data_IF_784481620577
#
_entry.id   IF_784481620577
#
_cell.length_a   1.000
_cell.length_b   1.000
_cell.length_c   1.000
_cell.angle_alpha   90.00
_cell.angle_beta   90.00
_cell.angle_gamma   90.00
#
_symmetry.space_group_name_H-M   'P 1'
#
loop_
_entity.id
_entity.type
_entity.pdbx_description
1 polymer ?
#
# COMPACT_ATOMS: atom_id res chain seq x y z
N UNK A 1 -13.84 35.29 -8.56
CA UNK A 1 -13.51 34.94 -7.50
C UNK A 1 -12.29 34.81 -7.01
N UNK A 2 -11.64 35.69 -6.72
CA UNK A 2 -10.05 35.04 -6.03
C UNK A 2 -10.07 34.41 -5.37
N UNK A 3 -9.31 33.26 -5.08
CA UNK A 3 -9.15 32.50 -4.46
C UNK A 3 -7.37 32.55 -3.41
N UNK A 4 -7.33 33.12 -2.64
CA UNK A 4 -5.85 33.33 -2.47
C UNK A 4 -5.65 31.74 -1.33
N UNK A 5 -5.10 30.76 -2.27
CA UNK A 5 -4.55 29.54 -1.60
C UNK A 5 -3.18 29.11 -1.99
N UNK A 6 -2.64 28.63 -1.29
CA UNK A 6 -1.27 28.14 -1.23
C UNK A 6 -0.95 26.99 -2.90
N UNK A 7 -0.20 27.61 -3.69
CA UNK A 7 -0.19 26.55 -4.66
C UNK A 7 -0.35 25.00 -4.58
N UNK A 8 -1.10 24.26 -5.14
CA UNK A 8 -1.13 22.52 -4.87
C UNK A 8 -0.35 22.59 -6.71
N UNK A 9 -0.01 21.22 -6.21
CA UNK A 9 1.12 20.60 -7.82
C UNK A 9 0.59 19.45 -7.63
N UNK A 10 0.70 18.79 -8.51
CA UNK A 10 0.69 17.40 -8.47
C UNK A 10 1.62 16.84 -8.58
N UNK A 11 2.53 16.09 -7.13
CA UNK A 11 3.65 15.87 -6.80
C UNK A 11 3.44 14.05 -7.06
N UNK A 12 4.75 13.51 -8.27
CA UNK A 12 4.63 11.93 -7.82
C UNK A 12 5.52 11.89 -6.57
N UNK A 13 5.30 10.74 -5.74
CA UNK A 13 5.63 10.68 -4.80
C UNK A 13 6.68 9.03 -4.49
N UNK A 14 7.27 8.73 -4.81
CA UNK A 14 7.60 7.04 -4.60
C UNK A 14 8.73 6.84 -3.08
N UNK A 15 8.55 5.13 -2.68
CA UNK A 15 9.11 5.14 -1.35
C UNK A 15 9.27 3.57 -1.90
N UNK A 16 10.57 2.95 -1.40
CA UNK A 16 10.46 1.33 -1.73
C UNK A 16 11.38 1.15 -0.61
N UNK A 17 11.09 0.15 0.04
CA UNK A 17 11.77 -0.74 1.38
C UNK A 17 11.98 -2.38 1.06
N UNK A 18 12.84 -2.93 1.19
CA UNK A 18 13.17 -4.30 1.10
C UNK A 18 13.67 -5.07 2.34
N UNK A 19 13.55 -6.21 2.77
CA UNK A 19 13.68 -6.80 3.46
C UNK A 19 13.57 -8.78 3.60
N UNK A 20 14.22 -9.50 4.75
CA UNK A 20 13.37 -10.51 4.30
C UNK A 20 12.83 -11.71 5.03
N UNK A 21 11.57 -12.02 4.74
CA UNK A 21 11.22 -12.54 5.80
C UNK A 21 11.32 -13.97 5.88
N UNK A 22 11.53 -14.82 7.04
CA UNK A 22 11.35 -15.89 7.47
C UNK A 22 10.33 -16.94 7.34
N UNK A 23 9.86 -17.00 6.07
CA UNK A 23 8.57 -17.66 5.19
C UNK A 23 9.08 -18.24 3.86
N UNK A 24 8.39 -19.40 3.74
CA UNK A 24 8.44 -19.44 2.45
C UNK A 24 7.63 -18.42 1.32
N UNK A 25 8.14 -18.28 0.20
CA UNK A 25 7.43 -17.41 -0.94
C UNK A 25 5.97 -17.84 -0.94
N UNK A 26 5.50 -18.50 -0.83
CA UNK A 26 4.07 -19.11 -0.97
C UNK A 26 3.51 -18.46 0.27
N UNK A 27 3.90 -18.51 1.32
CA UNK A 27 3.16 -18.44 2.54
C UNK A 27 3.41 -16.54 2.78
N UNK A 28 4.21 -16.01 1.72
CA UNK A 28 4.24 -14.73 2.05
C UNK A 28 3.31 -14.14 0.97
N UNK A 29 2.92 -14.61 -0.51
CA UNK A 29 2.51 -14.73 -1.13
C UNK A 29 1.13 -14.46 -0.61
N UNK A 30 0.70 -15.49 0.12
CA UNK A 30 -0.59 -15.72 0.43
C UNK A 30 -1.30 -14.67 1.70
N UNK A 31 -0.22 -14.05 2.15
CA UNK A 31 -0.53 -13.51 3.65
C UNK A 31 -0.68 -11.62 2.23
N UNK A 32 0.10 -11.72 1.72
CA UNK A 32 0.43 -10.18 0.87
C UNK A 32 -1.21 -10.04 0.33
N UNK A 33 -1.30 -10.98 -0.66
CA UNK A 33 -2.72 -11.19 -1.60
C UNK A 33 -3.60 -11.02 -0.42
N UNK A 34 -4.59 -11.22 0.22
CA UNK A 34 -4.91 -11.55 1.63
C UNK A 34 -5.55 -10.14 1.95
N UNK A 35 -5.44 -9.46 1.22
CA UNK A 35 -5.64 -7.46 1.26
C UNK A 35 -6.67 -7.39 2.59
N UNK A 36 -7.89 -8.24 2.40
CA UNK A 36 -8.85 -7.68 3.74
C UNK A 36 -8.60 -8.26 5.32
N UNK A 37 -7.43 -8.75 5.54
CA UNK A 37 -6.70 -8.90 6.75
C UNK A 37 -5.54 -8.06 6.86
N UNK A 38 -5.62 -7.34 6.31
CA UNK A 38 -4.18 -6.37 6.30
C UNK A 38 -4.08 -5.14 7.16
N UNK A 39 -5.53 -4.93 8.15
CA UNK A 39 -5.55 -4.54 9.01
C UNK A 39 -5.38 -4.96 10.07
N UNK A 40 -5.23 -6.61 10.27
CA UNK A 40 -4.88 -7.06 11.61
C UNK A 40 -3.33 -7.35 12.17
N UNK A 41 -2.92 -7.11 10.84
CA UNK A 41 -1.43 -7.00 10.81
C UNK A 41 -0.61 -5.50 10.79
N UNK A 42 -1.28 -4.64 10.35
CA UNK A 42 -0.81 -3.26 9.90
C UNK A 42 -1.77 -2.67 9.95
N UNK A 43 -2.69 -2.38 11.83
CA UNK A 43 -3.74 -1.20 11.92
C UNK A 43 -3.10 0.14 11.74
N UNK A 44 -2.03 0.14 12.24
CA UNK A 44 -1.69 1.80 12.19
C UNK A 44 -1.66 2.32 10.58
N UNK A 45 -1.12 1.56 9.61
CA UNK A 45 -1.58 2.20 8.20
C UNK A 45 -2.80 1.73 7.35
N UNK A 46 -2.89 0.61 7.39
CA UNK A 46 -4.64 0.17 7.20
C UNK A 46 -5.83 -0.12 8.10
N UNK A 47 -6.48 0.80 8.50
CA UNK A 47 -7.69 0.89 9.35
C UNK A 47 -8.47 0.07 9.11
N UNK A 48 -9.22 0.05 7.90
CA UNK A 48 -10.14 -0.94 7.67
C UNK A 48 -10.10 -1.52 6.09
N UNK A 49 -10.59 -2.50 5.47
CA UNK A 49 -10.67 -3.20 4.29
C UNK A 49 -12.07 -3.47 4.05
N UNK A 50 -12.72 -3.45 3.16
CA UNK A 50 -13.98 -4.02 2.45
C UNK A 50 -13.70 -4.70 1.34
N UNK A 51 -14.23 -5.92 1.25
CA UNK A 51 -14.67 -6.56 0.25
C UNK A 51 -15.50 -6.24 -0.55
N UNK A 52 -14.80 -6.00 -1.94
CA UNK A 52 -16.02 -5.60 -2.68
C UNK A 52 -16.20 -6.53 -3.98
N UNK A 53 -15.36 -7.60 -4.16
CA UNK A 53 -15.44 -8.17 -5.45
C UNK A 53 -13.99 -9.63 -4.82
N UNK A 54 -14.68 -10.73 -5.26
CA UNK A 54 -13.70 -12.11 -4.94
C UNK A 54 -13.41 -12.22 -6.21
N UNK A 55 -12.40 -12.55 -6.29
CA UNK A 55 -11.82 -13.72 -7.46
C UNK A 55 -12.61 -15.17 -7.52
N UNK A 56 -12.47 -15.96 -8.42
CA UNK A 56 -12.71 -17.88 -8.26
C UNK A 56 -12.66 -18.66 -7.24
N UNK A 57 -11.06 -18.27 -6.57
CA UNK A 57 -10.34 -18.43 -5.66
C UNK A 57 -11.07 -18.12 -4.43
N UNK A 58 -11.63 -16.91 -4.24
CA UNK A 58 -12.32 -16.36 -3.30
C UNK A 58 -11.77 -15.34 -2.30
N UNK A 59 -10.54 -15.29 -3.39
CA UNK A 59 -9.50 -13.84 -2.94
C UNK A 59 -9.89 -12.77 -2.92
N UNK A 60 -9.75 -11.62 -2.33
CA UNK A 60 -10.05 -10.06 -3.23
C UNK A 60 -9.28 -9.97 -3.96
N UNK A 61 -10.20 -9.12 -5.01
CA UNK A 61 -10.05 -8.55 -6.49
C UNK A 61 -10.22 -7.16 -6.28
N UNK A 62 -11.11 -6.46 -5.40
CA UNK A 62 -11.71 -5.17 -5.84
C UNK A 62 -11.85 -5.15 -4.35
N UNK A 63 -11.46 -4.06 -3.57
CA UNK A 63 -11.86 -3.93 -2.20
C UNK A 63 -11.57 -2.11 -1.78
N UNK A 64 -12.61 -1.51 -0.74
CA UNK A 64 -12.92 -0.77 -0.48
C UNK A 64 -12.06 -0.24 0.96
N UNK A 65 -11.27 0.56 0.97
CA UNK A 65 -9.81 0.79 2.14
C UNK A 65 -9.93 1.62 3.06
N UNK A 66 -10.15 2.19 4.02
CA UNK A 66 -9.20 3.42 4.34
C UNK A 66 -7.91 2.78 5.02
N UNK A 67 -7.06 3.89 4.51
CA UNK A 67 -5.60 4.09 4.99
C UNK A 67 -4.99 5.34 5.75
N UNK A 68 -4.13 5.29 6.59
CA UNK A 68 -4.01 5.82 7.48
C UNK A 68 -2.49 6.78 6.94
N UNK A 69 -2.01 7.74 6.68
CA UNK A 69 -0.77 8.59 7.23
C UNK A 69 -0.27 9.24 8.06
N UNK A 70 1.07 8.85 8.69
CA UNK A 70 1.29 9.36 9.97
C UNK A 70 2.52 10.01 9.21
N UNK A 71 3.06 11.53 9.79
CA UNK A 71 3.58 12.24 9.74
C UNK A 71 4.28 13.15 10.73
N UNK A 72 4.44 12.25 12.07
CA UNK A 72 4.78 13.01 13.16
C UNK A 72 3.49 13.46 13.97
N UNK A 73 3.21 14.88 14.40
CA UNK A 73 1.97 14.76 14.81
C UNK A 73 1.28 15.14 13.80
N UNK A 74 1.09 15.19 12.36
CA UNK A 74 0.04 14.76 11.53
C UNK A 74 -0.13 13.50 10.68
N UNK A 75 -1.75 13.49 11.34
CA UNK A 75 -2.12 12.07 11.01
C UNK A 75 -3.70 12.62 10.11
N UNK A 76 -3.77 11.83 9.45
CA UNK A 76 -4.74 11.75 8.16
C UNK A 76 -4.90 10.31 7.71
N UNK A 77 -6.39 10.15 7.51
CA UNK A 77 -6.94 9.21 7.06
C UNK A 77 -7.89 9.47 5.77
N UNK A 78 -7.95 8.58 4.92
CA UNK A 78 -8.27 8.65 3.63
C UNK A 78 -8.71 7.11 3.23
N UNK A 79 -10.03 7.19 2.56
CA UNK A 79 -10.97 6.31 1.96
C UNK A 79 -9.98 6.12 0.33
N UNK A 80 -10.11 4.71 -0.20
CA UNK A 80 -9.75 4.22 -1.35
C UNK A 80 -10.06 2.91 -1.57
N UNK A 81 -10.49 3.20 -3.16
CA UNK A 81 -10.93 1.65 -3.78
C UNK A 81 -9.73 1.06 -4.63
N UNK A 82 -9.35 0.11 -4.24
CA UNK A 82 -8.19 -0.68 -5.02
C UNK A 82 -8.13 -1.66 -5.74
N UNK A 83 -7.44 -2.03 -6.69
CA UNK A 83 -7.82 -3.29 -7.43
C UNK A 83 -6.09 -3.95 -7.15
N UNK A 84 -6.38 -5.51 -6.88
CA UNK A 84 -5.58 -6.29 -6.02
C UNK A 84 -5.21 -7.02 -7.53
N UNK A 85 -3.70 -7.22 -8.31
CA UNK A 85 -3.17 -7.45 -9.32
C UNK A 85 -2.42 -8.16 -8.39
N UNK A 86 -2.73 -10.13 -9.29
CA UNK A 86 -1.35 -10.84 -8.47
C UNK A 86 -0.51 -11.78 -9.74
N UNK A 87 0.73 -12.03 -9.64
CA UNK A 87 1.29 -12.83 -9.91
C UNK A 87 1.98 -14.02 -9.30
N UNK A 88 1.73 -14.81 -9.40
CA UNK A 88 1.75 -16.01 -8.49
C UNK A 88 3.32 -16.80 -8.59
N UNK A 89 4.27 -16.50 -7.66
CA UNK A 89 4.42 -16.04 -6.63
C UNK A 89 4.91 -15.23 -6.03
N UNK A 90 5.46 -14.30 -6.87
CA UNK A 90 6.32 -13.72 -7.31
C UNK A 90 5.76 -11.80 -7.19
N UNK A 91 4.64 -11.61 -7.55
CA UNK A 91 3.86 -10.25 -7.41
C UNK A 91 2.32 -9.98 -6.93
N UNK A 92 2.63 -8.99 -5.99
CA UNK A 92 1.16 -8.28 -5.56
C UNK A 92 1.13 -7.34 -5.50
N UNK A 93 -0.22 -6.56 -6.17
CA UNK A 93 0.00 -4.99 -6.36
C UNK A 93 -1.72 -4.27 -5.94
N UNK A 94 -1.94 -3.29 -5.72
CA UNK A 94 -2.87 -2.70 -4.75
C UNK A 94 -2.81 -1.28 -5.92
N UNK A 95 -3.67 -1.53 -6.52
CA UNK A 95 -3.93 -0.19 -7.71
C UNK A 95 -5.18 0.20 -7.70
N UNK A 96 -5.01 1.80 -6.91
CA UNK A 96 -5.96 2.48 -7.27
C UNK A 96 -6.96 2.41 -8.24
N UNK A 97 -8.47 2.85 -8.27
CA UNK A 97 -9.15 2.37 -9.31
C UNK A 97 -10.14 4.19 -8.93
N UNK A 98 -9.95 5.02 -10.05
CA UNK A 98 -10.29 5.83 -10.58
C UNK A 98 -12.05 5.93 -9.96
N UNK A 99 -12.61 6.58 -9.60
CA UNK A 99 -14.27 6.90 -8.85
C UNK A 99 -14.83 8.26 -9.49
N UNK A 100 -15.36 8.27 -9.79
CA UNK A 100 -16.60 9.09 -9.98
C UNK A 100 -16.04 10.70 -9.82
N UNK A 101 -15.17 10.73 -8.86
CA UNK A 101 -14.94 12.41 -8.29
C UNK A 101 -14.29 12.75 -9.17
N UNK A 102 -13.44 12.09 -10.36
CA UNK A 102 -13.33 12.67 -11.18
C UNK A 102 -11.63 13.20 -11.05
N UNK A 103 -10.67 12.93 -9.82
CA UNK A 103 -9.76 13.49 -9.13
C UNK A 103 -8.35 12.57 -9.91
N UNK A 104 -7.56 13.41 -9.89
CA UNK A 104 -6.10 12.99 -10.55
C UNK A 104 -5.31 12.09 -9.86
N UNK A 105 -5.30 11.90 -8.59
CA UNK A 105 -4.58 11.34 -7.79
C UNK A 105 -4.11 9.56 -7.82
N UNK A 106 -3.62 9.23 -7.83
CA UNK A 106 -3.07 7.72 -7.97
C UNK A 106 -2.64 7.39 -7.06
N UNK A 107 -2.22 6.13 -6.70
CA UNK A 107 -2.05 5.29 -6.01
C UNK A 107 -1.75 4.02 -6.11
N UNK A 108 -0.39 3.31 -6.12
CA UNK A 108 0.12 1.88 -6.60
C UNK A 108 1.05 1.37 -5.60
N UNK A 109 0.64 0.22 -4.80
CA UNK A 109 1.17 -0.20 -3.91
C UNK A 109 2.00 -1.98 -4.47
N UNK A 110 3.22 -2.01 -4.63
CA UNK A 110 3.60 -3.59 -5.38
C UNK A 110 4.33 -3.74 -4.43
N UNK A 111 3.95 -5.30 -4.27
CA UNK A 111 5.27 -6.39 -3.50
C UNK A 111 5.53 -7.21 -4.37
N UNK A 112 6.54 -7.16 -4.71
CA UNK A 112 7.51 -7.75 -5.22
C UNK A 112 8.48 -9.40 -4.30
N UNK A 113 7.93 -10.59 -4.49
CA UNK A 113 9.27 -11.74 -3.41
C UNK A 113 9.79 -12.43 -4.53
N UNK A 114 11.78 -12.62 -3.79
CA UNK A 114 12.11 -13.25 -4.91
C UNK A 114 12.54 -14.46 -3.22
N UNK A 115 12.53 -15.78 -3.83
CA UNK A 115 12.80 -17.17 -3.20
C UNK A 115 14.53 -16.85 -2.68
N UNK A 116 14.63 -16.91 -1.19
CA UNK A 116 15.98 -17.28 -0.42
C UNK A 116 16.37 -18.06 -0.49
N UNK A 117 14.99 -19.11 -0.58
CA UNK A 117 15.52 -20.16 0.71
C UNK A 117 14.13 -20.95 0.82
N UNK A 118 14.07 -22.15 0.88
CA UNK A 118 12.67 -22.92 1.72
C UNK A 118 11.85 -22.22 2.44
N UNK A 119 12.67 -21.29 3.46
CA UNK A 119 12.46 -20.98 4.29
C UNK A 119 12.54 -19.17 4.37
N UNK A 120 13.18 -18.73 3.44
CA UNK A 120 13.60 -17.36 3.45
C UNK A 120 13.04 -16.89 2.02
N UNK A 121 12.33 -15.52 1.72
CA UNK A 121 12.03 -14.83 1.02
C UNK A 121 12.22 -13.36 1.23
N UNK A 122 12.89 -12.48 0.23
CA UNK A 122 13.23 -10.80 0.42
C UNK A 122 12.02 -10.45 -0.46
N UNK A 123 11.71 -9.58 0.37
CA UNK A 123 10.22 -8.87 0.39
C UNK A 123 10.67 -7.73 0.30
N UNK A 124 10.01 -6.76 -1.38
CA UNK A 124 10.15 -5.06 -1.26
C UNK A 124 8.80 -4.77 -1.75
N UNK A 125 8.40 -4.04 -1.09
CA UNK A 125 7.59 -2.56 -1.22
C UNK A 125 8.12 -1.72 -1.88
N UNK A 126 7.44 -1.05 -3.00
CA UNK A 126 6.88 -0.04 -3.95
C UNK A 126 5.55 0.77 -3.74
N UNK A 127 5.85 1.93 -3.34
CA UNK A 127 4.86 2.69 -2.99
C UNK A 127 4.66 3.68 -4.53
N UNK A 128 4.02 3.91 -5.07
CA UNK A 128 3.96 5.20 -5.93
C UNK A 128 2.95 5.62 -5.46
N UNK A 129 2.76 7.28 -5.33
CA UNK A 129 1.40 7.75 -5.50
C UNK A 129 1.50 9.14 -6.47
N UNK A 130 0.64 9.78 -6.95
CA UNK A 130 0.54 10.75 -7.09
C UNK A 130 -1.01 11.69 -6.50
N UNK A 131 -0.49 12.86 -5.99
CA UNK A 131 -0.99 13.71 -4.69
C UNK A 131 -0.98 15.20 -5.01
N UNK A 132 -2.06 15.88 -5.05
CA UNK A 132 -2.33 17.21 -5.07
C UNK A 132 -2.10 17.07 -3.73
N UNK A 133 -0.63 18.31 -3.14
CA UNK A 133 -0.44 18.26 -1.86
C UNK A 133 0.71 20.20 -2.04
N UNK A 134 0.59 20.58 -0.97
CA UNK A 134 1.84 21.36 -0.76
C UNK A 134 2.91 21.71 -0.90
N UNK A 135 3.64 21.71 -2.05
CA UNK A 135 4.85 21.85 -2.22
C UNK A 135 6.26 21.35 -1.39
N UNK A 136 5.42 22.36 -0.10
CA UNK A 136 6.72 22.22 1.39
C UNK A 136 6.37 21.20 1.79
N UNK A 137 5.57 20.31 2.02
CA UNK A 137 5.19 19.15 2.80
C UNK A 137 5.93 17.64 2.46
N UNK A 138 7.11 17.67 3.37
CA UNK A 138 7.84 16.21 3.53
C UNK A 138 7.20 14.75 2.86
N UNK A 139 6.94 15.12 2.00
CA UNK A 139 6.09 13.74 1.81
C UNK A 139 6.94 12.63 1.07
N UNK A 140 8.41 12.64 0.68
CA UNK A 140 9.00 11.97 0.38
C UNK A 140 9.40 11.10 1.54
N UNK A 141 9.72 11.96 3.02
CA UNK A 141 9.63 11.39 4.04
C UNK A 141 8.98 10.40 4.52
N UNK A 142 7.66 10.98 4.58
CA UNK A 142 6.31 10.20 4.72
C UNK A 142 6.01 9.15 4.27
N UNK A 143 6.40 9.28 2.83
CA UNK A 143 6.28 7.68 2.07
C UNK A 143 7.29 7.03 2.13
N UNK A 144 8.83 7.45 2.78
CA UNK A 144 9.16 6.60 3.01
C UNK A 144 9.08 5.58 4.49
N UNK A 145 8.73 6.55 5.21
CA UNK A 145 8.54 5.99 6.61
C UNK A 145 7.36 4.78 6.46
N UNK A 146 6.30 5.19 5.75
CA UNK A 146 4.71 3.98 5.46
C UNK A 146 5.07 2.98 5.20
N UNK A 147 6.38 3.23 3.75
CA UNK A 147 6.92 2.06 2.76
C UNK A 147 7.45 0.71 4.26
N UNK A 148 8.46 1.61 5.01
CA UNK A 148 9.12 0.76 5.86
C UNK A 148 8.78 0.30 7.03
N UNK A 149 7.39 0.94 7.62
CA UNK A 149 6.66 0.36 8.39
C UNK A 149 5.71 -0.52 8.08
N UNK A 150 4.86 -0.86 6.93
CA UNK A 150 4.47 -1.74 6.04
C UNK A 150 5.55 -2.82 5.93
N UNK A 151 6.18 -3.27 5.50
CA UNK A 151 7.24 -3.85 5.19
C UNK A 151 7.18 -4.48 6.10
N UNK A 152 7.65 -4.16 7.57
CA UNK A 152 8.25 -4.63 9.00
C UNK A 152 7.29 -5.55 9.88
N UNK A 153 6.04 -4.59 9.64
CA UNK A 153 5.10 -5.10 9.88
C UNK A 153 4.38 -6.45 9.19
N UNK A 154 4.60 -6.54 7.69
CA UNK A 154 4.24 -7.72 6.92
C UNK A 154 5.44 -8.70 7.31
N UNK A 155 7.01 -8.47 7.26
CA UNK A 155 7.61 -9.71 7.38
C UNK A 155 7.36 -9.89 9.25
N UNK A 156 7.60 -9.14 10.40
CA UNK A 156 6.78 -9.54 11.80
C UNK A 156 5.72 -10.52 11.96
N UNK A 157 4.73 -10.39 10.78
CA UNK A 157 3.02 -11.54 11.25
C UNK A 157 3.75 -12.51 10.26
N UNK A 158 4.25 -12.75 9.16
CA UNK A 158 5.01 -14.31 9.18
C UNK A 158 5.81 -15.08 9.60
N UNK A 159 6.62 -14.51 10.05
CA UNK A 159 7.88 -14.96 11.21
C UNK A 159 7.14 -15.81 11.94
#
# INVERSE_FOLDING_TARGET
>A
MYRATFPVVVREISATATGVASASIDTVFSQLRDVEHYPDWYPAGAKSVGVLERGADGMPVAVDAVLAAVAGPLRKSFGVRLAVETEFPTRVALVRVADDRGDHEALTISWSLRELGPQQTEVTVEMVAHLDVPPFLPVGQVAQEAAGGFLAAAIAHVA
#
